data_IF_453494411589
#
_entry.id   IF_453494411589
#
_cell.length_a   1.000
_cell.length_b   1.000
_cell.length_c   1.000
_cell.angle_alpha   90.00
_cell.angle_beta   90.00
_cell.angle_gamma   90.00
#
_symmetry.space_group_name_H-M   'P 1'
#
loop_
_entity.id
_entity.type
_entity.pdbx_description
1 polymer ?
#
# COMPACT_ATOMS: atom_id res chain seq x y z
N UNK A 1 36.29 -14.86 6.24
CA UNK A 1 35.29 -14.26 5.03
C UNK A 1 33.88 -14.15 5.88
N UNK A 2 33.18 -15.41 5.47
CA UNK A 2 32.22 -15.40 5.92
C UNK A 2 31.40 -15.00 7.68
N UNK A 3 32.28 -15.44 8.41
CA UNK A 3 32.23 -14.93 9.76
C UNK A 3 32.19 -13.44 10.06
N UNK A 4 33.10 -12.94 9.25
CA UNK A 4 33.22 -10.90 9.14
C UNK A 4 32.09 -10.69 8.50
N UNK A 5 31.69 -11.01 7.24
CA UNK A 5 30.45 -10.64 6.54
C UNK A 5 29.23 -10.53 7.60
N UNK A 6 29.07 -11.39 8.40
CA UNK A 6 27.55 -11.95 9.08
C UNK A 6 27.88 -11.06 10.41
N UNK A 7 29.09 -10.90 10.84
CA UNK A 7 29.37 -9.37 11.75
C UNK A 7 28.79 -8.43 11.47
N UNK A 8 29.19 -8.00 10.23
CA UNK A 8 28.80 -6.93 9.40
C UNK A 8 27.82 -6.38 8.99
N UNK A 9 26.89 -7.60 9.02
CA UNK A 9 25.20 -7.57 8.55
C UNK A 9 24.59 -7.68 9.83
N UNK A 10 25.27 -8.18 10.98
CA UNK A 10 24.61 -8.01 11.91
C UNK A 10 24.88 -6.37 12.62
N UNK A 11 25.83 -6.33 12.68
CA UNK A 11 25.91 -4.59 12.87
C UNK A 11 25.12 -3.39 12.21
N UNK A 12 25.18 -3.21 11.22
CA UNK A 12 24.10 -3.12 9.61
C UNK A 12 22.79 -3.05 10.58
N UNK A 13 22.06 -4.15 11.01
CA UNK A 13 20.94 -3.88 11.46
C UNK A 13 20.71 -4.31 12.85
N UNK A 14 21.30 -3.23 13.51
CA UNK A 14 21.67 -3.44 15.06
C UNK A 14 21.10 -4.63 15.41
N UNK A 15 21.80 -5.43 15.47
CA UNK A 15 21.67 -6.65 15.91
C UNK A 15 23.26 -6.95 16.20
N UNK A 16 24.27 -6.74 16.83
CA UNK A 16 25.71 -6.78 16.99
C UNK A 16 25.79 -7.36 18.23
N UNK A 17 24.73 -6.40 19.41
CA UNK A 17 25.13 -6.63 21.01
C UNK A 17 24.50 -7.64 20.73
N UNK A 18 23.07 -8.24 20.12
CA UNK A 18 22.40 -9.61 20.28
C UNK A 18 22.92 -10.85 19.35
N UNK A 19 24.25 -10.76 19.02
CA UNK A 19 24.71 -11.75 18.23
C UNK A 19 24.82 -12.96 18.65
N UNK A 20 24.66 -13.26 19.99
CA UNK A 20 24.86 -14.39 20.68
C UNK A 20 23.56 -15.02 21.66
N UNK A 21 22.24 -13.82 21.14
CA UNK A 21 20.96 -14.09 21.54
C UNK A 21 20.54 -15.36 20.61
N UNK A 22 19.57 -16.26 21.42
CA UNK A 22 18.73 -16.91 20.45
C UNK A 22 17.50 -16.21 19.94
N UNK A 23 16.80 -16.27 18.82
CA UNK A 23 16.39 -15.83 17.74
C UNK A 23 14.63 -15.52 18.67
N UNK A 24 14.39 -16.56 19.68
CA UNK A 24 12.63 -16.42 19.95
C UNK A 24 12.74 -15.26 20.47
N UNK A 25 13.90 -14.87 21.24
CA UNK A 25 14.02 -13.87 22.33
C UNK A 25 14.47 -12.45 21.93
N UNK A 26 13.96 -12.58 20.81
CA UNK A 26 14.56 -11.38 20.07
C UNK A 26 12.56 -10.54 19.24
N UNK A 27 12.00 -9.67 19.72
CA UNK A 27 11.25 -9.04 19.64
C UNK A 27 10.95 -9.20 18.22
N UNK A 28 9.81 -9.08 17.47
CA UNK A 28 8.92 -9.17 16.03
C UNK A 28 10.18 -8.60 15.05
N UNK A 29 10.22 -6.99 15.31
CA UNK A 29 11.26 -6.01 14.46
C UNK A 29 12.63 -6.73 14.63
N UNK A 30 13.09 -7.45 15.64
CA UNK A 30 14.30 -7.68 15.85
C UNK A 30 14.85 -9.11 15.17
N UNK A 31 13.63 -9.54 14.94
CA UNK A 31 13.29 -11.22 14.39
C UNK A 31 13.29 -10.70 12.71
N UNK A 32 12.66 -10.13 12.01
CA UNK A 32 12.79 -9.53 10.71
C UNK A 32 14.21 -9.13 9.97
N UNK A 33 14.83 -8.28 11.30
CA UNK A 33 16.25 -7.35 10.86
C UNK A 33 17.61 -8.88 10.74
N UNK A 34 16.95 -9.92 11.64
CA UNK A 34 17.96 -11.03 11.84
C UNK A 34 17.91 -11.59 10.68
N UNK A 35 16.80 -11.84 9.74
CA UNK A 35 15.83 -12.55 8.70
C UNK A 35 16.44 -11.90 7.34
N UNK A 36 16.24 -10.76 7.14
CA UNK A 36 17.44 -9.91 6.35
C UNK A 36 18.47 -10.29 6.14
N UNK A 37 19.62 -9.82 7.73
CA UNK A 37 20.72 -10.22 7.65
C UNK A 37 21.35 -11.58 7.04
N UNK A 38 20.07 -12.90 7.44
CA UNK A 38 20.66 -14.16 7.05
C UNK A 38 20.38 -13.91 5.03
N UNK A 39 19.30 -13.60 4.84
CA UNK A 39 18.82 -13.62 2.93
C UNK A 39 20.09 -13.00 2.58
N UNK A 40 20.48 -12.41 3.29
CA UNK A 40 21.95 -11.15 2.46
C UNK A 40 23.43 -11.38 2.79
N UNK A 41 23.42 -12.71 3.43
CA UNK A 41 24.83 -13.43 3.55
C UNK A 41 25.04 -13.30 2.95
N UNK A 42 24.81 -14.75 1.56
CA UNK A 42 25.05 -15.19 0.23
C UNK A 42 25.45 -13.89 -0.79
N UNK A 43 25.12 -12.70 -0.68
CA UNK A 43 24.93 -11.98 -1.46
C UNK A 43 24.01 -12.00 -2.71
N UNK A 44 22.94 -11.91 -2.39
CA UNK A 44 22.02 -12.27 -3.94
C UNK A 44 22.00 -11.42 -4.33
N UNK A 45 21.93 -11.29 -5.53
CA UNK A 45 21.44 -10.23 -6.62
C UNK A 45 19.90 -10.09 -6.66
N UNK A 46 19.05 -11.08 -6.34
CA UNK A 46 17.39 -10.90 -6.37
C UNK A 46 17.07 -11.86 -4.89
N UNK A 47 16.45 -11.07 -3.97
CA UNK A 47 15.74 -10.64 -2.48
C UNK A 47 14.53 -10.83 -3.01
N UNK A 48 13.64 -12.19 -2.83
CA UNK A 48 12.45 -12.65 -2.76
C UNK A 48 11.71 -12.46 -1.11
N UNK A 49 10.63 -11.83 -0.69
CA UNK A 49 9.93 -11.26 0.61
C UNK A 49 8.40 -11.25 -0.05
N UNK A 50 7.98 -12.36 1.12
CA UNK A 50 6.40 -12.73 1.04
C UNK A 50 6.06 -12.01 2.40
N UNK A 51 5.43 -11.14 2.02
CA UNK A 51 4.61 -10.25 2.89
C UNK A 51 5.57 -9.35 4.62
N UNK A 52 6.94 -9.05 3.89
CA UNK A 52 8.13 -8.69 5.13
C UNK A 52 7.59 -8.26 6.00
N UNK A 53 7.11 -7.24 5.99
CA UNK A 53 6.29 -6.08 7.10
C UNK A 53 4.72 -6.43 8.10
N UNK A 54 4.52 -7.42 7.56
CA UNK A 54 3.61 -7.79 8.50
C UNK A 54 3.62 -8.16 9.55
N UNK A 55 2.84 -7.44 10.34
CA UNK A 55 3.18 -7.61 12.12
C UNK A 55 4.34 -7.14 12.77
N UNK A 56 4.80 -5.74 12.10
CA UNK A 56 5.49 -4.74 12.55
C UNK A 56 4.84 -3.57 12.77
N UNK A 57 5.33 -2.61 13.77
CA UNK A 57 4.40 -1.68 14.00
C UNK A 57 5.37 -0.53 12.97
N UNK A 58 4.17 0.81 12.84
CA UNK A 58 4.82 1.69 11.88
C UNK A 58 6.05 2.25 11.52
N UNK A 59 6.64 2.30 12.79
CA UNK A 59 8.27 2.72 13.30
C UNK A 59 9.03 1.80 12.41
N UNK A 60 9.16 0.33 12.46
CA UNK A 60 9.86 -0.62 12.51
C UNK A 60 10.01 -0.98 10.93
N UNK A 61 8.40 -0.87 10.13
CA UNK A 61 8.28 -0.88 8.85
C UNK A 61 8.90 -0.01 8.04
N UNK A 62 8.87 1.29 8.50
CA UNK A 62 10.04 2.62 7.85
C UNK A 62 11.37 1.99 7.73
N UNK A 63 11.96 1.59 9.00
CA UNK A 63 13.77 1.14 8.83
C UNK A 63 13.35 0.14 7.94
N UNK A 64 12.38 -1.01 7.97
CA UNK A 64 12.58 -1.93 6.95
C UNK A 64 12.69 -1.65 5.61
N UNK A 65 11.65 -0.27 5.16
CA UNK A 65 11.64 -0.04 4.16
C UNK A 65 12.97 0.74 3.77
N UNK A 66 13.25 1.47 4.73
CA UNK A 66 15.11 2.93 4.27
C UNK A 66 15.67 1.34 4.29
N UNK A 67 15.96 0.04 5.03
CA UNK A 67 16.99 -0.89 4.69
C UNK A 67 17.31 -1.63 3.27
N UNK A 68 15.09 -1.68 2.51
CA UNK A 68 15.34 -2.36 1.26
C UNK A 68 15.84 -1.15 0.25
N UNK A 69 15.63 -0.29 0.10
CA UNK A 69 16.33 1.32 -0.28
C UNK A 69 17.35 1.18 -0.19
N UNK A 70 17.85 1.05 0.86
CA UNK A 70 19.82 1.20 0.92
C UNK A 70 20.42 0.09 0.21
N UNK A 71 19.82 -1.31 0.25
CA UNK A 71 20.46 -2.63 -0.51
C UNK A 71 20.20 -2.09 -1.93
N UNK A 72 18.87 -1.96 -2.53
CA UNK A 72 19.27 -1.80 -3.72
C UNK A 72 19.82 -0.68 -4.51
N UNK A 73 20.35 0.32 -3.51
CA UNK A 73 21.35 1.83 -3.90
C UNK A 73 22.23 1.74 -3.81
N UNK A 74 22.86 1.09 -2.86
CA UNK A 74 24.26 0.46 -2.28
C UNK A 74 24.94 -0.57 -2.94
N UNK A 75 23.97 -1.65 -2.90
CA UNK A 75 24.42 -3.05 -3.40
C UNK A 75 24.15 -3.76 -4.71
N UNK A 76 23.26 -2.85 -5.51
CA UNK A 76 22.32 -3.10 -6.43
C UNK A 76 21.65 -4.50 -6.57
N UNK A 77 21.00 -4.80 -5.51
CA UNK A 77 19.94 -5.96 -4.99
C UNK A 77 18.62 -5.31 -5.71
N UNK A 78 17.90 -6.16 -6.15
CA UNK A 78 16.46 -6.13 -6.52
C UNK A 78 16.12 -7.00 -5.76
N UNK A 79 14.97 -6.05 -5.09
CA UNK A 79 14.09 -6.77 -4.15
C UNK A 79 12.66 -6.81 -4.63
N UNK A 80 12.41 -8.21 -4.63
CA UNK A 80 10.68 -8.75 -5.27
C UNK A 80 9.64 -8.92 -3.59
N UNK A 81 8.77 -8.06 -3.28
CA UNK A 81 8.17 -8.33 -1.97
C UNK A 81 6.82 -8.30 -2.92
N UNK A 82 5.96 -9.41 -1.94
CA UNK A 82 4.55 -9.37 -1.97
C UNK A 82 4.09 -8.49 -0.56
N UNK A 83 3.10 -7.52 -0.95
CA UNK A 83 2.12 -6.69 0.30
C UNK A 83 0.64 -6.38 -0.12
N UNK A 84 0.40 -6.31 1.09
CA UNK A 84 -1.12 -5.80 1.67
C UNK A 84 -1.10 -4.42 1.69
N UNK A 85 -0.08 -3.69 2.25
CA UNK A 85 0.03 -2.59 2.58
C UNK A 85 0.53 -1.39 1.85
N UNK A 86 -0.11 -0.92 1.57
CA UNK A 86 -0.48 0.71 0.03
C UNK A 86 0.81 1.63 0.60
N UNK A 87 1.03 1.92 1.73
CA UNK A 87 2.51 2.86 2.43
C UNK A 87 3.85 1.75 2.01
N UNK A 88 3.58 0.67 1.65
CA UNK A 88 4.61 -0.17 1.66
C UNK A 88 5.10 -0.50 -0.20
N UNK A 89 3.99 -0.46 -0.92
CA UNK A 89 4.02 -0.29 -2.23
C UNK A 89 4.52 0.62 -3.01
N UNK A 90 4.04 2.15 -2.32
CA UNK A 90 4.29 3.12 -2.41
C UNK A 90 5.72 3.82 -2.81
N UNK A 91 6.36 2.98 -1.53
CA UNK A 91 8.37 3.29 -2.38
C UNK A 91 8.86 1.73 -2.99
N UNK A 92 8.37 1.90 -3.60
CA UNK A 92 8.82 0.72 -4.57
C UNK A 92 8.98 1.13 -5.74
N UNK A 93 9.43 1.05 -6.77
CA UNK A 93 10.20 1.31 -8.03
C UNK A 93 8.75 1.26 -9.29
N UNK A 94 8.66 -0.23 -9.00
CA UNK A 94 7.58 -0.83 -9.61
C UNK A 94 6.31 -1.53 -9.03
N UNK A 95 5.07 -1.31 -9.12
CA UNK A 95 3.88 -2.39 -8.23
C UNK A 95 3.62 -3.31 -9.38
N UNK A 96 3.15 -4.37 -8.89
CA UNK A 96 2.49 -5.06 -9.97
C UNK A 96 0.30 -4.96 -9.03
N UNK A 97 -0.12 -4.85 -9.56
CA UNK A 97 -1.54 -5.31 -8.67
C UNK A 97 -2.15 -6.49 -9.65
N UNK A 98 -2.48 -7.50 -8.66
CA UNK A 98 -3.02 -8.83 -8.62
C UNK A 98 -4.40 -8.82 -7.98
N UNK A 99 -5.32 -9.58 -9.36
CA UNK A 99 -6.61 -9.58 -8.70
C UNK A 99 -7.34 -10.95 -9.17
N UNK A 100 -7.84 -11.44 -7.68
CA UNK A 100 -8.17 -13.04 -8.65
C UNK A 100 -7.58 -13.98 -9.24
N UNK A 101 -6.15 -13.71 -9.09
CA UNK A 101 -4.96 -14.58 -9.61
C UNK A 101 -4.64 -13.72 -11.06
N UNK A 102 -4.96 -12.57 -11.33
CA UNK A 102 -4.60 -11.86 -12.74
C UNK A 102 -3.60 -11.16 -12.54
N UNK A 103 -2.71 -10.45 -13.22
CA UNK A 103 -2.11 -8.99 -13.45
C UNK A 103 -3.09 -8.03 -13.92
N UNK A 104 -3.66 -7.23 -13.07
CA UNK A 104 -4.45 -6.68 -13.58
C UNK A 104 -3.99 -4.81 -13.45
N UNK A 105 -2.48 -4.17 -13.29
CA UNK A 105 -1.75 -3.52 -13.59
C UNK A 105 -0.50 -3.71 -13.27
N UNK A 106 0.62 -3.25 -14.10
CA UNK A 106 1.85 -3.05 -13.54
C UNK A 106 2.35 -1.78 -14.18
N UNK A 107 3.20 -1.41 -12.93
CA UNK A 107 4.03 0.28 -13.46
C UNK A 107 4.65 0.93 -12.27
N UNK A 108 5.05 2.38 -12.01
CA UNK A 108 5.58 2.82 -11.26
C UNK A 108 4.51 3.53 -10.52
N UNK A 109 4.42 3.31 -9.50
CA UNK A 109 3.20 3.71 -8.16
C UNK A 109 2.81 5.32 -8.90
N UNK A 110 3.37 6.37 -8.96
CA UNK A 110 2.67 7.52 -10.03
C UNK A 110 2.16 7.46 -11.18
N UNK A 111 2.60 6.22 -12.25
CA UNK A 111 2.33 5.85 -13.17
C UNK A 111 0.68 5.45 -13.33
N UNK A 112 0.63 4.69 -12.36
CA UNK A 112 -0.71 3.84 -11.65
C UNK A 112 -1.70 4.88 -11.18
N UNK A 113 -1.14 5.51 -10.34
CA UNK A 113 -2.10 6.89 -9.58
C UNK A 113 -2.70 8.25 -11.03
N UNK A 114 -2.03 8.54 -11.55
CA UNK A 114 -2.32 8.94 -12.43
C UNK A 114 -3.82 8.20 -13.63
N UNK A 115 -3.54 7.09 -13.51
CA UNK A 115 -4.55 6.18 -14.71
C UNK A 115 -5.97 6.72 -14.01
N UNK A 116 -5.91 7.27 -12.79
CA UNK A 116 -7.60 6.86 -11.90
C UNK A 116 -8.04 8.66 -12.32
N UNK A 117 -7.20 9.49 -13.28
CA UNK A 117 -7.27 10.70 -14.15
C UNK A 117 -7.77 11.78 -13.01
N UNK A 118 -7.15 12.52 -11.91
CA UNK A 118 -7.33 13.65 -11.37
C UNK A 118 -7.57 13.09 -10.22
N UNK A 119 -8.21 14.11 -9.38
CA UNK A 119 -8.68 14.11 -7.65
C UNK A 119 -9.16 12.85 -7.48
N UNK A 120 -9.48 12.35 -5.97
CA UNK A 120 -10.14 11.18 -5.94
C UNK A 120 -11.33 12.27 -4.97
N UNK A 121 -12.74 12.34 -4.91
CA UNK A 121 -12.90 12.60 -3.92
C UNK A 121 -14.01 11.20 -3.44
N UNK A 122 -13.98 11.31 -2.20
CA UNK A 122 -14.63 10.21 -1.49
C UNK A 122 -15.53 10.44 -0.73
N UNK A 123 -16.95 10.22 -0.72
CA UNK A 123 -18.17 11.03 0.40
C UNK A 123 -18.76 9.61 1.00
N UNK A 124 -19.15 10.06 2.18
CA UNK A 124 -19.96 9.39 3.00
C UNK A 124 -21.43 9.80 2.95
N UNK A 125 -22.64 9.26 2.93
CA UNK A 125 -23.86 9.46 2.95
C UNK A 125 -24.57 8.64 3.81
N UNK A 126 -25.87 8.91 4.63
CA UNK A 126 -26.55 8.57 4.86
C UNK A 126 -27.23 7.66 4.19
N UNK A 127 -27.54 7.28 3.64
CA UNK A 127 -28.39 6.17 2.25
C UNK A 127 -27.03 6.07 0.86
N UNK A 128 -25.79 5.76 1.22
CA UNK A 128 -25.14 5.49 -0.12
C UNK A 128 -25.78 4.99 -1.26
N UNK A 129 -26.41 3.86 -2.00
CA UNK A 129 -27.01 3.63 -2.88
C UNK A 129 -27.94 4.50 -3.45
N UNK A 130 -28.95 4.78 -2.85
CA UNK A 130 -29.52 6.16 -3.22
C UNK A 130 -28.45 7.54 -3.82
N UNK A 131 -27.61 7.75 -2.99
CA UNK A 131 -26.60 9.12 -3.64
C UNK A 131 -25.90 8.43 -4.97
N UNK A 132 -25.53 7.35 -4.75
CA UNK A 132 -24.58 7.16 -6.24
C UNK A 132 -25.82 7.30 -7.22
N UNK A 133 -26.84 6.96 -7.54
CA UNK A 133 -27.88 6.97 -8.68
C UNK A 133 -28.04 8.01 -8.32
N UNK A 134 -28.27 9.42 -7.67
CA UNK A 134 -28.81 10.75 -8.02
C UNK A 134 -27.43 11.10 -8.59
N UNK A 135 -26.06 11.08 -7.96
CA UNK A 135 -24.99 11.27 -8.65
C UNK A 135 -24.73 11.42 -10.04
N UNK A 136 -25.02 9.79 -10.62
CA UNK A 136 -25.28 9.31 -11.83
C UNK A 136 -26.08 10.07 -12.95
N UNK A 137 -26.92 9.69 -12.60
CA UNK A 137 -28.26 10.77 -12.90
C UNK A 137 -28.50 12.30 -13.33
N UNK A 138 -27.74 12.63 -12.00
CA UNK A 138 -28.16 14.37 -11.91
C UNK A 138 -27.04 15.07 -12.69
N UNK A 139 -25.45 14.34 -12.61
CA UNK A 139 -24.30 15.02 -12.62
C UNK A 139 -23.37 14.66 -13.53
N UNK A 140 -23.77 13.42 -13.72
CA UNK A 140 -23.28 12.40 -14.86
C UNK A 140 -21.65 11.83 -14.24
N UNK A 141 -20.93 11.74 -12.98
CA UNK A 141 -20.37 11.06 -12.67
C UNK A 141 -20.43 9.87 -12.57
N UNK A 142 -18.77 9.15 -12.71
CA UNK A 142 -18.76 8.01 -12.64
C UNK A 142 -18.41 7.55 -11.45
N UNK A 143 -19.52 6.74 -10.72
CA UNK A 143 -19.08 6.59 -8.97
C UNK A 143 -18.91 5.21 -8.73
N UNK A 144 -17.79 4.97 -8.07
CA UNK A 144 -17.67 3.68 -7.29
C UNK A 144 -18.23 3.54 -6.23
N UNK A 145 -19.24 2.40 -5.68
CA UNK A 145 -19.73 2.38 -4.16
C UNK A 145 -18.79 1.35 -3.81
N UNK A 146 -18.11 1.13 -2.74
CA UNK A 146 -17.53 0.91 -1.62
C UNK A 146 -17.23 0.85 -0.38
N UNK A 147 -17.71 -0.27 0.41
CA UNK A 147 -17.75 -0.09 1.73
C UNK A 147 -18.66 1.15 2.40
N UNK A 148 -19.75 1.20 1.71
CA UNK A 148 -20.74 2.57 1.96
C UNK A 148 -20.29 3.94 1.87
N UNK A 149 -18.84 3.68 1.22
CA UNK A 149 -18.55 5.12 0.74
C UNK A 149 -18.30 5.21 -0.72
N UNK A 150 -19.05 6.19 -1.37
CA UNK A 150 -19.10 6.89 -3.02
C UNK A 150 -17.24 7.47 -3.49
N UNK A 151 -16.62 7.06 -4.38
CA UNK A 151 -15.62 7.91 -4.88
C UNK A 151 -15.75 8.05 -6.34
N UNK A 152 -15.47 9.07 -6.33
CA UNK A 152 -15.86 10.11 -7.40
C UNK A 152 -14.04 10.59 -8.04
N UNK A 153 -14.05 10.53 -9.17
CA UNK A 153 -12.63 10.84 -10.12
C UNK A 153 -12.82 11.71 -10.52
N UNK A 154 -11.90 12.76 -10.87
CA UNK A 154 -11.97 13.67 -11.62
C UNK A 154 -11.34 15.22 -10.98
N UNK A 155 -11.23 16.34 -12.34
CA UNK A 155 -10.00 17.28 -11.85
C UNK A 155 -10.71 18.33 -11.23
N UNK A 156 -10.02 18.87 -10.32
CA UNK A 156 -10.52 20.23 -9.19
C UNK A 156 -11.20 19.81 -7.75
N UNK A 157 -10.52 18.24 -7.60
CA UNK A 157 -11.42 17.79 -6.31
C UNK A 157 -12.03 19.00 -5.40
N UNK A 158 -11.35 19.83 -5.15
CA UNK A 158 -12.36 20.61 -4.11
C UNK A 158 -13.60 21.45 -4.71
N UNK A 159 -13.35 22.02 -6.32
CA UNK A 159 -14.20 22.50 -6.54
C UNK A 159 -15.63 21.03 -6.81
N UNK A 160 -14.97 19.99 -7.36
CA UNK A 160 -16.14 18.94 -7.52
C UNK A 160 -16.98 18.33 -5.99
N UNK A 161 -15.76 18.83 -4.60
CA UNK A 161 -16.39 18.39 -3.44
C UNK A 161 -17.49 19.34 -2.94
N UNK A 162 -17.36 20.79 -3.33
CA UNK A 162 -18.11 21.60 -3.20
C UNK A 162 -19.38 21.90 -4.06
N UNK A 163 -19.61 21.54 -5.60
CA UNK A 163 -20.89 21.07 -6.40
C UNK A 163 -21.45 20.17 -5.46
N UNK A 164 -20.84 18.86 -4.96
CA UNK A 164 -21.62 17.79 -4.39
C UNK A 164 -22.51 18.12 -3.33
N UNK A 165 -21.70 19.00 -2.48
CA UNK A 165 -22.16 19.31 -1.02
C UNK A 165 -23.29 20.60 -1.42
N UNK A 166 -23.52 21.06 -2.45
CA UNK A 166 -24.13 22.27 -2.83
C UNK A 166 -25.61 21.34 -3.56
N UNK A 167 -25.29 20.77 -4.55
CA UNK A 167 -26.50 19.52 -4.85
C UNK A 167 -26.99 18.49 -4.11
N UNK A 168 -26.49 18.74 -3.06
CA UNK A 168 -27.32 17.18 -2.53
C UNK A 168 -27.31 17.48 -0.90
N UNK A 169 -28.23 18.67 -0.81
CA UNK A 169 -27.79 19.18 0.83
C UNK A 169 -28.74 18.47 1.78
N UNK A 170 -27.55 18.08 2.75
CA UNK A 170 -28.25 17.09 3.85
C UNK A 170 -28.12 15.53 4.12
N UNK A 171 -27.91 15.54 2.78
CA UNK A 171 -27.88 13.82 2.10
C UNK A 171 -26.27 13.11 2.30
N UNK A 172 -25.26 14.50 2.47
CA UNK A 172 -23.90 13.96 2.80
C UNK A 172 -23.26 14.16 4.29
N UNK A 173 -22.40 13.34 4.69
CA UNK A 173 -22.41 13.34 6.11
C UNK A 173 -20.80 13.75 6.09
N UNK A 174 -19.90 13.20 5.12
CA UNK A 174 -18.47 13.77 4.84
C UNK A 174 -17.88 13.59 3.92
N UNK A 175 -17.22 14.84 3.29
CA UNK A 175 -16.44 14.38 2.13
C UNK A 175 -15.36 14.57 2.62
N UNK A 176 -14.11 14.09 1.76
CA UNK A 176 -12.77 14.24 1.47
C UNK A 176 -12.23 14.27 0.48
N UNK A 177 -11.33 15.02 -0.02
CA UNK A 177 -10.39 14.76 -1.52
C UNK A 177 -9.04 15.19 -1.62
N UNK A 178 -8.70 15.11 -2.44
CA UNK A 178 -7.23 14.79 -2.43
C UNK A 178 -6.43 14.01 -3.54
N UNK A 179 -5.32 13.96 -4.16
CA UNK A 179 -5.06 13.37 -5.01
C UNK A 179 -4.89 11.47 -5.03
N UNK A 180 -4.90 10.88 -6.11
CA UNK A 180 -5.57 9.13 -5.97
C UNK A 180 -4.05 8.59 -5.08
N UNK A 181 -4.24 7.55 -4.46
CA UNK A 181 -3.50 6.62 -3.87
C UNK A 181 -3.52 5.28 -5.02
N UNK A 182 -2.88 4.30 -4.00
CA UNK A 182 -2.36 3.02 -4.65
C UNK A 182 -3.54 2.31 -4.30
N UNK A 183 -4.65 2.62 -3.32
CA UNK A 183 -5.88 1.68 -2.82
C UNK A 183 -6.72 2.30 -4.09
N UNK A 184 -6.88 4.10 -4.46
CA UNK A 184 -8.26 4.47 -5.67
C UNK A 184 -7.46 3.76 -6.66
N UNK A 185 -6.44 3.62 -7.24
CA UNK A 185 -5.77 2.67 -7.93
C UNK A 185 -6.39 1.12 -8.24
N UNK A 186 -6.47 0.52 -7.23
CA UNK A 186 -6.53 -0.50 -7.30
C UNK A 186 -8.44 -0.70 -7.12
N UNK A 187 -9.47 0.32 -6.49
CA UNK A 187 -10.75 0.04 -6.36
C UNK A 187 -11.20 0.39 -7.66
N UNK A 188 -10.47 1.58 -8.78
CA UNK A 188 -10.59 1.79 -9.82
C UNK A 188 -10.77 0.52 -11.19
N UNK A 189 -9.98 -0.10 -10.57
CA UNK A 189 -9.47 -1.24 -11.61
C UNK A 189 -10.42 -2.61 -11.07
N UNK A 190 -10.58 -2.64 -9.93
CA UNK A 190 -11.17 -3.81 -9.78
C UNK A 190 -12.85 -4.20 -9.13
N UNK A 191 -12.81 -2.28 -8.51
CA UNK A 191 -13.96 -2.43 -8.04
C UNK A 191 -14.66 -2.76 -6.61
N UNK A 192 -13.69 -3.15 -5.94
CA UNK A 192 -13.47 -3.76 -4.77
C UNK A 192 -12.43 -3.10 -3.79
N UNK A 193 -12.24 -3.18 -2.39
CA UNK A 193 -11.33 -2.80 -1.72
C UNK A 193 -10.32 -4.21 -2.04
N UNK A 194 -9.15 -4.09 -1.68
CA UNK A 194 -7.74 -4.92 -1.53
C UNK A 194 -8.51 -6.43 -0.07
N UNK A 195 -9.04 -5.77 0.79
CA UNK A 195 -9.64 -6.59 1.84
C UNK A 195 -11.31 -7.37 1.96
N UNK A 196 -12.23 -6.74 1.11
CA UNK A 196 -13.41 -7.20 0.91
C UNK A 196 -13.91 -8.79 0.51
N UNK A 197 -12.24 -9.36 0.55
CA UNK A 197 -12.40 -10.42 0.27
C UNK A 197 -12.28 -11.77 1.35
N UNK A 198 -12.39 -11.39 2.57
CA UNK A 198 -12.08 -12.81 3.72
C UNK A 198 -12.72 -12.24 4.75
N UNK A 199 -14.20 -12.08 4.66
CA UNK A 199 -15.79 -12.79 5.59
C UNK A 199 -16.33 -13.41 5.07
N UNK A 200 -16.33 -14.74 4.77
CA UNK A 200 -17.63 -15.80 4.24
C UNK A 200 -17.13 -16.93 3.77
N UNK A 201 -16.64 -17.75 4.63
CA UNK A 201 -17.08 -19.14 4.37
C UNK A 201 -16.61 -20.01 5.99
N UNK A 202 -17.35 -20.24 6.66
CA UNK A 202 -18.04 -21.35 7.40
C UNK A 202 -18.87 -22.45 7.77
#
# INVERSE_FOLDING_TARGET
ALRSRAHALLDRFDLGDRARDRAEKLSGGLKRRAELAKALLPRPELLLRDEPSTGLDPGARREFSAYLDQLRRQEGVTALLTTHLMDEAECCDRVGILDQGRLVALGAPDELKRRVGGDVVVIRARDPEQLRDKLREKLGHEVTLVDGSLRVAGTGGHELARELVEALPGEITSVTFGRPTLEDVFIHLTGHRFWSGGGGAS
#
